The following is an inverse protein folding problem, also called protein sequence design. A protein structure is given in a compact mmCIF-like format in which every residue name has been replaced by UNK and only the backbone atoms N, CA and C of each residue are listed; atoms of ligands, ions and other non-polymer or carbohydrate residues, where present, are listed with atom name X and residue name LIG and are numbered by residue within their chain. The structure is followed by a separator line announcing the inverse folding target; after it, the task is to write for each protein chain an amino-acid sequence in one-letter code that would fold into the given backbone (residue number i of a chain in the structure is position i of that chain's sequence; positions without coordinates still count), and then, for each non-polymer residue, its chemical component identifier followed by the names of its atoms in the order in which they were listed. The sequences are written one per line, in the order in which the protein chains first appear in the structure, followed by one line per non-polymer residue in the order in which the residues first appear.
data_IF_506407288471
#
_entry.id   IF_506407288471
#
_cell.length_a   1.000
_cell.length_b   1.000
_cell.length_c   1.000
_cell.angle_alpha   90.00
_cell.angle_beta   90.00
_cell.angle_gamma   90.00
#
_symmetry.space_group_name_H-M   'P 1'
#
loop_
_entity.id
_entity.type
_entity.pdbx_description
1 polymer ?
#
# COMPACT_ATOMS: atom_id res chain seq x y z
N UNK A 1 41.88 -12.54 10.83
CA UNK A 1 41.71 -11.65 11.35
C UNK A 1 40.49 -10.89 10.32
N UNK A 2 38.84 -11.27 11.04
CA UNK A 2 38.13 -11.27 9.97
C UNK A 2 37.55 -9.70 10.37
N UNK A 3 37.11 -9.12 9.03
CA UNK A 3 37.26 -7.98 8.91
C UNK A 3 35.46 -7.69 10.05
N UNK A 4 35.58 -6.27 11.59
CA UNK A 4 34.50 -5.98 11.60
C UNK A 4 33.19 -5.17 10.38
N UNK A 5 33.80 -4.83 9.01
CA UNK A 5 33.14 -4.61 8.62
C UNK A 5 31.71 -5.39 7.85
N UNK A 6 32.04 -6.88 7.77
CA UNK A 6 31.40 -7.43 6.99
C UNK A 6 29.84 -8.08 8.32
N UNK A 7 30.35 -7.68 9.86
CA UNK A 7 28.76 -8.02 9.82
C UNK A 7 28.30 -6.75 10.42
N UNK A 8 28.71 -5.36 10.31
CA UNK A 8 27.56 -4.82 9.55
C UNK A 8 26.78 -4.62 8.32
N UNK A 9 27.30 -5.24 6.84
CA UNK A 9 26.65 -5.31 5.92
C UNK A 9 25.75 -6.35 6.30
N UNK A 10 25.78 -7.38 6.51
CA UNK A 10 24.83 -8.62 6.55
C UNK A 10 23.79 -8.14 6.86
N UNK A 11 23.16 -6.78 7.92
CA UNK A 11 22.70 -6.47 8.18
C UNK A 11 21.59 -5.99 7.24
N UNK A 12 21.76 -5.48 5.97
CA UNK A 12 21.17 -4.86 5.02
C UNK A 12 21.05 -5.99 3.74
N UNK A 13 21.56 -7.25 4.09
CA UNK A 13 21.36 -7.73 3.10
C UNK A 13 20.20 -8.13 2.04
N UNK A 14 18.94 -7.82 2.67
CA UNK A 14 17.62 -7.73 1.84
C UNK A 14 17.47 -6.35 2.22
N UNK A 15 17.88 -5.15 1.94
CA UNK A 15 17.32 -4.05 2.37
C UNK A 15 16.93 -3.64 1.18
N UNK A 16 17.30 -3.88 0.00
CA UNK A 16 16.80 -3.57 -1.24
C UNK A 16 15.69 -4.52 -1.79
N UNK A 17 15.26 -5.70 -1.31
CA UNK A 17 13.98 -5.89 -1.70
C UNK A 17 12.91 -6.04 -0.91
N UNK A 18 13.19 -5.37 0.15
CA UNK A 18 11.87 -5.00 1.19
C UNK A 18 10.44 -4.79 0.26
N UNK A 19 10.62 -3.66 -0.19
CA UNK A 19 9.51 -3.58 -1.26
C UNK A 19 9.24 -4.32 -2.26
N UNK A 20 9.91 -4.79 -2.83
CA UNK A 20 9.57 -5.74 -4.17
C UNK A 20 8.67 -6.95 -3.26
N UNK A 21 9.04 -7.53 -2.25
CA UNK A 21 8.91 -8.44 -1.52
C UNK A 21 7.13 -8.25 -1.07
N UNK A 22 7.07 -7.03 -0.46
CA UNK A 22 5.97 -6.78 -0.08
C UNK A 22 4.54 -6.72 -1.23
N UNK A 23 5.42 -6.44 -2.12
CA UNK A 23 4.31 -6.54 -3.44
C UNK A 23 3.80 -7.60 -4.00
N UNK A 24 4.79 -7.91 -3.90
CA UNK A 24 4.77 -9.32 -4.65
C UNK A 24 3.55 -10.57 -3.63
N UNK A 25 4.09 -10.31 -2.28
CA UNK A 25 3.17 -10.59 -1.43
C UNK A 25 1.72 -10.47 -1.40
N UNK A 26 1.45 -9.21 -2.02
CA UNK A 26 0.12 -8.34 -2.26
C UNK A 26 -0.34 -9.04 -3.64
N UNK A 27 0.23 -9.45 -4.93
CA UNK A 27 0.52 -9.79 -6.11
C UNK A 27 -0.13 -10.92 -5.65
N UNK A 28 0.07 -12.01 -4.57
CA UNK A 28 0.58 -13.49 -4.63
C UNK A 28 -0.81 -14.25 -3.32
N UNK A 29 -1.35 -12.80 -2.78
CA UNK A 29 -2.66 -12.83 -1.90
C UNK A 29 -3.57 -13.11 -2.90
N UNK A 30 -4.43 -13.71 -2.33
CA UNK A 30 -5.98 -14.27 -3.00
C UNK A 30 -7.10 -13.51 -1.79
N UNK A 31 -6.86 -13.22 -0.75
CA UNK A 31 -7.60 -12.60 -0.09
C UNK A 31 -8.63 -11.66 -0.58
N UNK A 32 -9.84 -11.18 0.28
CA UNK A 32 -10.46 -10.38 -0.21
C UNK A 32 -10.40 -8.98 -0.22
N UNK A 33 -9.40 -8.46 0.74
CA UNK A 33 -8.53 -7.28 0.56
C UNK A 33 -7.63 -7.23 -0.25
N UNK A 34 -7.17 -8.02 -0.67
CA UNK A 34 -5.57 -7.70 -1.65
C UNK A 34 -6.38 -7.67 -2.72
N UNK A 35 -7.84 -8.26 -3.21
CA UNK A 35 -8.39 -8.21 -4.38
C UNK A 35 -8.88 -6.93 -4.51
N UNK A 36 -9.54 -5.98 -3.23
CA UNK A 36 -10.27 -5.23 -3.32
C UNK A 36 -9.21 -4.10 -3.91
N UNK A 37 -7.80 -4.04 -3.09
CA UNK A 37 -6.78 -3.35 -3.38
C UNK A 37 -6.51 -2.96 -4.60
N UNK A 38 -6.15 -4.55 -5.84
CA UNK A 38 -5.99 -4.31 -6.91
C UNK A 38 -6.90 -3.81 -7.62
N UNK A 39 -8.41 -4.00 -7.22
CA UNK A 39 -9.34 -3.59 -8.20
C UNK A 39 -9.52 -2.20 -7.90
N UNK A 40 -9.56 -1.48 -6.76
CA UNK A 40 -9.30 0.13 -6.46
C UNK A 40 -7.93 0.85 -7.43
N UNK A 41 -6.84 -0.11 -7.86
CA UNK A 41 -5.30 0.53 -8.04
C UNK A 41 -5.71 0.33 -9.51
N UNK A 42 -6.43 -0.75 -10.07
CA UNK A 42 -6.86 -1.17 -11.62
C UNK A 42 -8.00 0.35 -12.48
N UNK A 43 -9.37 0.27 -11.58
CA UNK A 43 -9.96 0.87 -11.79
C UNK A 43 -10.79 1.89 -11.37
N UNK A 44 -10.66 3.39 -12.38
CA UNK A 44 -10.73 4.81 -11.45
C UNK A 44 -11.87 4.88 -11.43
N UNK A 45 -13.04 3.80 -11.51
CA UNK A 45 -14.66 4.14 -12.29
C UNK A 45 -15.19 4.27 -10.87
N UNK A 46 -16.69 4.45 -10.34
CA UNK A 46 -17.40 4.29 -9.44
C UNK A 46 -17.90 2.98 -9.00
N UNK A 47 -18.11 2.06 -10.01
CA UNK A 47 -18.12 0.24 -9.74
C UNK A 47 -16.98 -0.10 -9.54
N UNK A 48 -15.26 0.26 -9.27
CA UNK A 48 -14.43 -0.55 -9.42
C UNK A 48 -14.25 -1.96 -8.50
N UNK A 49 -15.13 -1.80 -7.02
CA UNK A 49 -15.43 -3.30 -6.68
C UNK A 49 -16.16 -4.44 -7.49
N UNK A 50 -17.32 -4.36 -8.26
CA UNK A 50 -18.20 -5.25 -8.88
C UNK A 50 -17.50 -5.89 -10.11
N UNK A 51 -16.12 -5.23 -10.66
CA UNK A 51 -15.27 -5.96 -11.69
C UNK A 51 -14.44 -7.08 -11.00
N UNK A 52 -14.21 -7.92 -12.26
CA UNK A 52 -13.74 -9.22 -12.02
C UNK A 52 -12.46 -8.80 -11.32
N UNK A 53 -11.94 -10.01 -10.67
CA UNK A 53 -10.83 -9.87 -10.22
C UNK A 53 -9.66 -10.23 -11.09
N UNK A 54 -8.36 -9.53 -10.68
CA UNK A 54 -7.21 -9.36 -11.33
C UNK A 54 -6.40 -10.56 -11.75
N UNK A 55 -5.66 -11.07 -12.77
CA UNK A 55 -4.91 -12.16 -12.96
C UNK A 55 -3.66 -11.44 -12.55
N UNK A 56 -2.65 -12.11 -11.71
CA UNK A 56 -1.50 -12.19 -11.14
C UNK A 56 -0.35 -11.27 -12.85
N UNK A 57 -0.66 -11.82 -13.85
CA UNK A 57 -0.15 -10.55 -14.81
C UNK A 57 -0.73 -9.35 -14.96
N UNK A 58 -1.83 -9.41 -14.88
CA UNK A 58 -2.37 -8.28 -14.75
C UNK A 58 -2.02 -7.19 -13.57
N UNK A 59 -1.82 -7.81 -12.65
CA UNK A 59 -1.36 -6.65 -11.32
C UNK A 59 0.16 -6.64 -10.98
N UNK A 60 0.99 -7.41 -11.83
CA UNK A 60 2.39 -7.17 -12.28
C UNK A 60 2.37 -5.99 -13.25
N UNK A 61 1.41 -5.89 -14.20
CA UNK A 61 1.83 -4.59 -15.24
C UNK A 61 1.28 -3.61 -14.78
N UNK A 62 0.72 -3.25 -13.34
CA UNK A 62 0.34 -2.29 -12.76
C UNK A 62 1.44 -1.88 -11.80
N UNK A 63 2.32 -2.11 -12.02
CA UNK A 63 4.01 -1.90 -11.09
C UNK A 63 4.82 -1.50 -11.97
N UNK A 64 5.90 0.00 -11.63
CA UNK A 64 6.06 0.45 -12.18
C UNK A 64 7.64 -0.06 -11.80
N UNK A 65 8.56 -0.43 -13.00
CA UNK A 65 9.70 -1.30 -13.06
C UNK A 65 10.66 -0.08 -13.90
N UNK A 66 10.71 1.32 -14.00
CA UNK A 66 11.64 1.94 -14.40
C UNK A 66 11.34 2.64 -16.51
N UNK A 67 10.23 2.00 -16.74
CA UNK A 67 9.78 2.31 -17.80
C UNK A 67 9.88 4.18 -17.97
N UNK A 68 9.28 4.06 -19.75
CA UNK A 68 9.18 5.57 -19.94
C UNK A 68 7.91 5.93 -19.91
N UNK A 69 7.05 5.30 -20.12
CA UNK A 69 5.30 5.64 -19.83
C UNK A 69 4.87 5.06 -18.66
N UNK A 70 4.65 5.97 -17.70
CA UNK A 70 3.92 5.70 -16.90
C UNK A 70 2.65 5.71 -15.92
N UNK A 71 1.49 6.16 -17.22
CA UNK A 71 0.64 6.55 -17.45
C UNK A 71 -0.97 5.31 -16.76
N UNK A 72 0.02 4.28 -16.54
CA UNK A 72 -0.61 2.49 -16.68
C UNK A 72 -0.29 2.49 -15.53
N UNK A 73 0.76 2.79 -14.75
CA UNK A 73 1.21 2.42 -13.45
C UNK A 73 0.91 2.92 -12.16
N UNK A 74 1.12 2.17 -11.02
CA UNK A 74 -0.20 2.30 -10.59
C UNK A 74 0.78 1.87 -8.66
N UNK A 75 1.52 1.13 -8.69
CA UNK A 75 2.71 0.80 -7.90
C UNK A 75 4.06 1.51 -8.13
N UNK A 76 4.22 1.60 -7.14
CA UNK A 76 5.71 2.55 -7.03
C UNK A 76 6.84 2.51 -6.15
N UNK A 77 7.90 1.80 -6.30
CA UNK A 77 9.16 1.46 -5.31
C UNK A 77 9.78 2.65 -4.85
N UNK A 78 9.21 3.96 -4.56
CA UNK A 78 9.73 5.29 -4.40
C UNK A 78 9.04 6.19 -3.62
N UNK A 79 10.31 6.71 -2.90
CA UNK A 79 8.65 8.13 -2.26
C UNK A 79 8.65 9.28 -3.03
N UNK A 80 9.35 9.42 -4.18
CA UNK A 80 9.30 10.62 -4.98
C UNK A 80 8.20 10.12 -6.02
N UNK A 81 6.83 10.87 -6.40
CA UNK A 81 6.15 10.50 -8.20
C UNK A 81 6.32 12.16 -8.54
N UNK A 82 6.93 11.99 -9.68
CA UNK A 82 7.11 12.94 -11.03
C UNK A 82 5.85 14.11 -10.99
N UNK A 83 5.93 15.52 -10.88
CA UNK A 83 4.63 16.57 -10.45
C UNK A 83 3.76 16.19 -11.91
N UNK A 84 4.41 15.60 -13.07
CA UNK A 84 3.62 16.10 -13.87
C UNK A 84 2.82 14.90 -14.72
N UNK A 85 2.46 13.65 -13.13
CA UNK A 85 1.59 12.52 -13.31
C UNK A 85 0.42 13.22 -12.95
N UNK A 86 -0.49 13.23 -14.38
CA UNK A 86 -1.73 13.86 -14.04
C UNK A 86 -2.87 12.86 -14.18
N UNK A 87 -2.43 11.31 -13.83
CA UNK A 87 -3.75 10.09 -14.37
C UNK A 87 -4.60 10.11 -13.55
N UNK A 88 -5.81 10.36 -13.97
CA UNK A 88 -6.96 10.14 -12.88
C UNK A 88 -7.06 8.78 -12.58
N UNK A 89 -6.29 8.16 -11.60
CA UNK A 89 -6.34 6.83 -10.63
C UNK A 89 -6.33 7.02 -9.10
N UNK A 90 -5.98 6.05 -8.72
CA UNK A 90 -5.23 5.76 -7.01
C UNK A 90 -4.04 4.84 -7.27
N UNK A 91 -2.75 4.87 -6.43
CA UNK A 91 -1.97 5.09 -6.16
C UNK A 91 -1.30 4.26 -5.08
N UNK A 92 -0.25 3.67 -5.16
CA UNK A 92 0.26 3.20 -3.83
C UNK A 92 2.18 3.59 -4.09
N UNK A 93 2.65 4.12 -3.26
CA UNK A 93 3.94 3.78 -3.15
C UNK A 93 4.45 3.17 -1.63
N UNK A 94 5.91 2.04 -2.35
CA UNK A 94 6.31 1.77 -1.03
C UNK A 94 7.40 2.04 -0.96
N UNK A 95 8.36 2.40 0.18
CA UNK A 95 9.58 3.03 0.14
C UNK A 95 9.94 2.47 1.25
N UNK A 96 11.47 2.76 1.64
CA UNK A 96 11.97 2.51 3.41
C UNK A 96 12.05 4.19 3.59
N UNK A 97 11.51 4.29 4.72
CA UNK A 97 10.77 5.47 5.50
C UNK A 97 12.51 5.73 6.65
N UNK A 98 12.45 4.68 7.44
CA UNK A 98 13.75 5.08 7.98
C UNK A 98 13.88 3.40 8.33
N UNK A 99 15.18 3.55 8.96
CA UNK A 99 16.01 2.45 9.75
C UNK A 99 16.73 2.77 11.18
N UNK A 100 16.04 2.47 11.84
CA UNK A 100 16.73 2.66 13.58
C UNK A 100 17.50 1.55 14.24
N UNK A 101 18.78 1.54 13.96
CA UNK A 101 19.26 0.66 15.02
C UNK A 101 18.93 0.38 16.18
N UNK A 102 18.54 -0.59 16.87
CA UNK A 102 18.00 -1.07 18.13
C UNK A 102 19.67 -1.10 19.00
N UNK A 103 20.50 -2.44 18.56
CA UNK A 103 21.59 -2.59 18.59
C UNK A 103 22.24 -3.32 17.68
N UNK A 104 23.61 -3.76 17.86
CA UNK A 104 24.84 -4.10 17.11
C UNK A 104 23.92 -5.49 16.30
N UNK A 105 23.03 -6.21 16.49
CA UNK A 105 22.08 -6.95 15.95
C UNK A 105 20.75 -6.90 15.48
N UNK A 106 20.29 -6.21 15.62
CA UNK A 106 18.87 -5.65 15.69
C UNK A 106 18.83 -3.88 15.09
N UNK A 107 17.56 -4.07 14.28
CA UNK A 107 17.48 -2.82 13.61
C UNK A 107 15.85 -2.67 13.29
N UNK A 108 14.92 -1.45 13.35
CA UNK A 108 13.76 -1.61 13.10
C UNK A 108 13.78 -0.91 12.06
N UNK A 109 13.19 -1.44 11.31
CA UNK A 109 13.01 -0.90 9.56
C UNK A 109 12.05 -0.39 9.78
N UNK A 110 11.43 1.06 9.41
CA UNK A 110 10.38 1.37 8.73
C UNK A 110 10.06 1.83 7.42
N UNK A 111 8.64 1.12 6.77
CA UNK A 111 8.12 1.10 5.54
C UNK A 111 6.80 2.17 5.37
N UNK A 112 7.25 3.12 4.55
CA UNK A 112 6.20 3.86 4.65
C UNK A 112 5.41 3.40 3.00
N UNK A 113 4.09 3.56 2.89
CA UNK A 113 2.74 2.98 2.50
C UNK A 113 2.16 4.53 2.06
N UNK A 114 2.54 5.18 1.05
CA UNK A 114 1.52 6.40 0.24
C UNK A 114 0.47 5.62 -0.16
N UNK A 115 -0.85 5.96 0.03
CA UNK A 115 -2.27 5.56 -0.77
C UNK A 115 -2.70 7.22 -0.98
N UNK A 116 -3.10 7.59 -2.21
CA UNK A 116 -3.33 8.47 -2.96
C UNK A 116 -4.15 8.46 -4.24
N UNK A 117 -5.41 8.96 -3.92
CA UNK A 117 -5.99 8.82 -5.10
C UNK A 117 -6.21 10.18 -5.33
N UNK A 118 -6.56 10.32 -6.81
CA UNK A 118 -6.71 11.48 -8.09
C UNK A 118 -8.07 12.16 -6.98
N UNK A 119 -8.28 13.92 -7.05
CA UNK A 119 -9.67 14.20 -6.76
C UNK A 119 -11.06 13.80 -7.07
N UNK A 120 -10.80 13.22 -8.49
CA UNK A 120 -12.30 13.20 -9.62
C UNK A 120 -12.21 11.40 -8.86
N UNK A 121 -11.44 10.56 -8.65
CA UNK A 121 -11.65 9.05 -8.42
C UNK A 121 -12.27 8.49 -6.95
N UNK A 122 -12.17 10.03 -6.14
CA UNK A 122 -12.14 9.24 -4.61
C UNK A 122 -13.04 8.49 -4.15
N UNK A 123 -14.21 8.71 -5.26
CA UNK A 123 -15.43 7.87 -4.73
C UNK A 123 -15.81 6.85 -4.88
N UNK A 124 -15.79 5.73 -4.53
CA UNK A 124 -16.35 4.63 -5.20
C UNK A 124 -17.72 3.78 -4.61
N UNK A 125 -18.74 3.08 -5.43
CA UNK A 125 -19.38 2.44 -5.01
C UNK A 125 -19.18 0.75 -4.31
N UNK A 126 -19.38 0.70 -3.17
CA UNK A 126 -19.41 -0.44 -2.14
C UNK A 126 -20.53 -1.81 -2.34
N UNK A 127 -20.48 -2.14 -3.41
CA UNK A 127 -21.47 -3.24 -3.44
C UNK A 127 -21.41 -4.09 -2.25
N UNK A 128 -20.54 -4.25 -1.15
CA UNK A 128 -20.27 -5.18 -0.05
C UNK A 128 -21.89 -5.51 0.47
N UNK A 129 -22.35 -5.74 0.69
CA UNK A 129 -23.48 -6.41 1.50
C UNK A 129 -22.71 -7.23 2.71
N UNK A 130 -21.50 -7.58 2.56
CA UNK A 130 -20.67 -8.55 3.04
C UNK A 130 -19.48 -8.05 4.24
N UNK A 131 -19.71 -6.52 3.90
CA UNK A 131 -18.86 -5.71 5.42
C UNK A 131 -20.37 -5.44 6.52
N UNK A 132 -21.47 -5.81 6.48
CA UNK A 132 -22.45 -5.12 7.04
C UNK A 132 -23.45 -6.32 8.23
N UNK A 133 -22.30 -6.45 9.29
CA UNK A 133 -23.14 -7.16 10.26
C UNK A 133 -24.54 -7.62 10.62
N UNK A 134 -25.37 -6.60 10.16
CA UNK A 134 -26.62 -7.55 9.92
C UNK A 134 -27.36 -6.62 8.68
N UNK A 135 -27.09 -7.35 7.50
CA UNK A 135 -27.63 -7.44 6.67
C UNK A 135 -28.99 -6.70 6.35
N UNK A 136 -29.88 -7.43 7.65
CA UNK A 136 -31.25 -7.61 7.26
C UNK A 136 -31.83 -6.01 7.67
N UNK A 137 -31.01 -5.27 8.68
CA UNK A 137 -31.61 -3.68 9.41
C UNK A 137 -31.61 -3.08 8.14
N UNK A 138 -30.67 -3.22 6.76
CA UNK A 138 -30.13 -2.04 5.92
C UNK A 138 -31.37 -2.67 4.52
N UNK A 139 -32.34 -3.70 4.18
CA UNK A 139 -33.26 -4.15 3.42
C UNK A 139 -34.43 -3.40 2.87
N UNK A 140 -34.65 -2.56 3.99
CA UNK A 140 -35.94 -1.65 4.31
C UNK A 140 -35.32 -0.43 4.26
N UNK A 141 -34.32 0.28 3.99
CA UNK A 141 -33.51 1.65 3.55
C UNK A 141 -33.65 1.66 2.15
N UNK A 142 -34.39 2.02 1.61
CA UNK A 142 -34.51 1.65 -0.15
C UNK A 142 -33.56 2.55 -0.72
N UNK A 143 -32.59 3.48 0.16
CA UNK A 143 -31.29 4.36 -0.76
C UNK A 143 -30.24 4.55 0.35
N UNK A 144 -29.81 3.61 0.43
CA UNK A 144 -28.39 3.34 1.27
C UNK A 144 -27.48 4.25 0.28
N UNK A 145 -26.94 5.08 0.28
CA UNK A 145 -25.77 5.13 -0.77
C UNK A 145 -24.48 4.67 0.02
N UNK A 146 -24.19 3.67 -0.49
CA UNK A 146 -23.13 2.72 -0.32
C UNK A 146 -22.18 2.86 -0.87
N UNK A 147 -21.68 4.60 -1.15
CA UNK A 147 -20.14 4.97 -1.27
C UNK A 147 -19.44 5.31 -0.34
N UNK A 148 -18.38 4.60 -0.78
CA UNK A 148 -17.16 5.03 0.41
C UNK A 148 -16.48 5.73 -0.29
N UNK A 149 -15.59 6.69 0.37
CA UNK A 149 -14.04 6.97 0.20
C UNK A 149 -13.36 6.01 -0.16
N UNK A 150 -12.50 6.13 -1.29
CA UNK A 150 -11.40 4.82 -1.95
C UNK A 150 -10.42 5.54 -1.21
N UNK A 151 -9.94 6.49 -0.25
CA UNK A 151 -8.57 6.39 0.37
C UNK A 151 -8.58 5.66 1.02
N UNK A 152 -10.03 5.49 1.90
CA UNK A 152 -10.10 5.43 3.40
C UNK A 152 -10.46 3.82 3.16
N UNK A 153 -10.73 3.51 1.96
CA UNK A 153 -11.02 1.93 1.51
C UNK A 153 -9.87 0.97 1.41
N UNK A 154 -8.96 1.72 0.58
CA UNK A 154 -7.56 0.74 0.01
C UNK A 154 -6.70 1.13 1.42
N UNK A 155 -6.39 2.15 2.34
CA UNK A 155 -6.41 2.26 3.50
C UNK A 155 -6.67 0.97 4.21
N UNK A 156 -8.03 1.11 4.71
CA UNK A 156 -8.66 -0.50 5.51
C UNK A 156 -7.63 -1.48 5.39
N UNK A 157 -8.10 -1.71 3.89
CA UNK A 157 -7.72 -2.80 2.82
C UNK A 157 -5.96 -3.37 2.77
N UNK A 158 -5.33 -1.96 2.87
CA UNK A 158 -3.78 -2.12 3.15
C UNK A 158 -3.31 -2.74 4.72
N UNK A 159 -4.34 -1.86 5.51
CA UNK A 159 -3.95 -2.33 6.99
C UNK A 159 -4.49 -3.97 7.35
N UNK A 160 -5.87 -4.17 6.96
CA UNK A 160 -6.10 -5.30 7.05
C UNK A 160 -4.73 -6.76 6.83
N UNK A 161 -4.26 -6.25 5.30
CA UNK A 161 -3.61 -7.36 4.30
C UNK A 161 -2.02 -7.27 5.20
N UNK A 162 -1.75 -5.81 5.29
CA UNK A 162 -0.44 -6.36 5.95
C UNK A 162 -0.09 -6.27 7.46
N UNK A 163 -0.88 -5.54 8.24
CA UNK A 163 -0.90 -5.58 9.86
C UNK A 163 -0.69 -6.96 10.31
N UNK A 164 0.35 -7.82 10.68
CA UNK A 164 0.59 -8.63 11.24
C UNK A 164 1.08 -9.73 10.42
N UNK A 165 1.28 -9.16 9.14
CA UNK A 165 1.57 -10.10 7.90
C UNK A 165 2.97 -10.82 7.99
N UNK A 166 3.44 -11.73 8.16
CA UNK A 166 4.82 -12.05 8.14
C UNK A 166 4.91 -12.83 6.91
N UNK A 167 6.24 -12.03 5.89
CA UNK A 167 6.83 -12.04 4.77
C UNK A 167 8.11 -12.70 4.85
N UNK A 168 8.67 -13.51 3.97
CA UNK A 168 9.58 -13.86 4.04
C UNK A 168 10.98 -12.79 3.24
N UNK A 169 11.73 -13.32 4.59
CA UNK A 169 12.70 -11.99 3.86
C UNK A 169 12.44 -10.75 4.68
N UNK A 170 11.72 -10.29 5.26
CA UNK A 170 11.11 -9.20 5.84
C UNK A 170 10.80 -9.46 7.26
N UNK A 171 9.75 -10.49 7.19
CA UNK A 171 9.59 -10.65 8.99
C UNK A 171 8.52 -9.90 9.12
N UNK A 172 7.98 -9.80 10.60
CA UNK A 172 6.20 -9.88 10.71
C UNK A 172 6.31 -8.28 10.43
N UNK A 173 5.30 -7.59 9.96
CA UNK A 173 4.78 -6.15 9.41
C UNK A 173 3.99 -5.78 10.69
N UNK A 174 4.30 -5.11 11.55
CA UNK A 174 3.26 -3.72 12.45
C UNK A 174 2.88 -2.49 12.29
N UNK A 175 1.98 -2.21 12.15
CA UNK A 175 1.25 -0.69 11.53
C UNK A 175 1.94 -0.08 12.75
N UNK A 176 2.44 1.12 12.40
CA UNK A 176 2.68 2.10 13.14
C UNK A 176 2.23 3.86 13.47
N UNK A 177 0.89 3.26 14.30
CA UNK A 177 0.03 4.17 14.45
C UNK A 177 0.76 6.03 14.35
N UNK A 178 1.67 5.41 15.85
CA UNK A 178 1.85 7.35 16.14
C UNK A 178 3.13 7.77 14.79
N UNK A 179 3.75 6.52 13.80
CA UNK A 179 4.43 7.79 12.45
C UNK A 179 3.47 7.82 11.01
N UNK A 180 2.48 7.00 10.88
CA UNK A 180 1.27 7.37 9.98
C UNK A 180 0.46 8.93 10.40
N UNK A 181 0.12 9.63 8.76
CA UNK A 181 -0.48 10.59 8.52
C UNK A 181 -1.84 10.19 8.26
N UNK A 182 -2.66 10.42 8.60
CA UNK A 182 -4.09 10.54 7.74
C UNK A 182 -4.54 11.16 7.19
N UNK A 183 -5.55 11.56 6.27
CA UNK A 183 -6.22 12.54 5.81
C UNK A 183 -5.52 13.96 5.53
N UNK A 184 -4.43 13.50 4.61
CA UNK A 184 -3.03 14.97 4.61
C UNK A 184 -3.86 15.31 2.61
N UNK A 185 -5.05 16.29 2.80
CA UNK A 185 -5.06 17.24 1.97
C UNK A 185 -4.65 18.58 1.57
N UNK A 186 -3.91 18.75 3.03
CA UNK A 186 -3.49 20.14 3.74
C UNK A 186 -2.00 20.06 3.68
N UNK A 187 -1.30 19.58 3.29
CA UNK A 187 0.20 19.36 3.96
C UNK A 187 0.66 18.40 2.63
N UNK A 188 1.73 19.23 2.18
CA UNK A 188 3.03 19.02 1.30
C UNK A 188 3.54 17.67 1.30
N UNK A 189 2.83 16.88 1.80
CA UNK A 189 3.46 15.43 1.81
C UNK A 189 3.12 14.85 0.05
N UNK A 190 2.11 14.88 -0.88
CA UNK A 190 1.92 15.32 -2.32
C UNK A 190 2.44 15.88 -2.91
N UNK A 191 3.41 16.50 -3.74
CA UNK A 191 3.62 18.06 -4.28
C UNK A 191 2.54 18.34 -5.17
N UNK A 192 2.43 17.11 -5.88
CA UNK A 192 0.83 17.28 -6.78
C UNK A 192 -0.52 17.58 -6.09
N UNK A 193 -0.96 18.75 -6.08
CA UNK A 193 -2.76 19.23 -5.19
C UNK A 193 -3.86 18.46 -6.24
N UNK A 194 -3.70 17.09 -7.09
CA UNK A 194 -4.48 16.82 -7.78
C UNK A 194 -4.82 15.72 -6.91
N UNK A 195 -3.85 14.76 -6.04
CA UNK A 195 -4.23 13.98 -5.32
C UNK A 195 -3.99 14.07 -4.60
N UNK A 196 -4.21 13.43 -3.00
CA UNK A 196 -4.68 13.42 -1.71
C UNK A 196 -5.11 12.03 -1.19
N UNK A 197 -4.62 11.87 -0.05
CA UNK A 197 -4.57 10.15 0.53
C UNK A 197 -3.84 9.94 1.88
N UNK A 198 -3.08 9.36 2.18
CA UNK A 198 -2.62 9.23 3.70
C UNK A 198 -1.06 8.24 3.46
N UNK A 199 -0.30 8.48 4.27
CA UNK A 199 0.71 8.08 4.61
C UNK A 199 0.55 7.13 5.48
N UNK A 200 1.23 5.77 5.81
CA UNK A 200 1.16 4.72 6.68
C UNK A 200 2.27 4.25 6.62
N UNK A 201 2.89 4.16 7.96
CA UNK A 201 4.18 3.19 8.53
C UNK A 201 3.58 1.89 9.10
N UNK A 202 4.92 0.86 8.43
CA UNK A 202 4.64 -0.40 8.71
C UNK A 202 6.06 -0.70 9.54
N UNK A 203 6.46 -0.78 10.42
CA UNK A 203 7.52 -1.38 10.99
C UNK A 203 7.98 -3.02 11.42
N UNK A 204 9.06 -3.35 10.51
CA UNK A 204 9.55 -4.96 11.04
C UNK A 204 10.90 -4.79 11.69
N UNK A 205 11.04 -5.88 12.30
CA UNK A 205 12.50 -6.10 12.93
C UNK A 205 13.44 -6.75 11.79
N UNK A 206 14.08 -6.33 11.44
CA UNK A 206 15.20 -7.31 10.72
C UNK A 206 16.39 -7.24 11.96
N UNK A 207 16.97 -8.72 12.07
CA UNK A 207 18.50 -8.87 12.32
C UNK A 207 19.40 -9.26 11.30
N UNK A 208 20.51 -8.93 11.84
CA UNK A 208 21.91 -9.22 11.01
C UNK A 208 22.07 -11.28 11.28
N UNK A 209 21.47 -11.43 10.23
CA UNK A 209 21.65 -13.12 9.95
C UNK A 209 23.43 -13.65 10.17
N UNK A 210 24.03 -14.10 11.00
CA UNK A 210 25.22 -15.33 10.87
C UNK A 210 24.89 -16.03 9.49
#
# INVERSE_FOLDING_TARGET
MEMAGDVAFNRFVNLDSIEERIINYLINSNSYNAERIWKLLKYGTLDALTKNNLTKKEKAELIYRGEAEQSNKRVFMQSYLDDAFTTQCSLLKFYIDSVVPVNHLLSIVNIGVDIMSHSKTQIVYNDAMDDIENPEIYRDIEQQFVYKNRNTLLLKCILAELNGADIEGVGQLQFNQKQSVFNQSRSGIFDNKMYNGSKTIFSTQMSGVK
#
